data_IF_271468450409
#
_entry.id   IF_271468450409
#
_cell.length_a   1.000
_cell.length_b   1.000
_cell.length_c   1.000
_cell.angle_alpha   90.00
_cell.angle_beta   90.00
_cell.angle_gamma   90.00
#
_symmetry.space_group_name_H-M   'P 1'
#
loop_
_entity.id
_entity.type
_entity.pdbx_description
1 polymer ?
#
# COMPACT_ATOMS: atom_id res chain seq x y z
N UNK A 1 -5.61 -15.05 -15.96
CA UNK A 1 -5.12 -14.09 -14.80
C UNK A 1 -5.45 -12.81 -14.82
N UNK A 2 -6.23 -12.49 -13.77
CA UNK A 2 -6.73 -11.61 -13.00
C UNK A 2 -5.80 -10.98 -12.58
N UNK A 3 -3.80 -10.12 -12.67
CA UNK A 3 -3.29 -9.71 -11.90
C UNK A 3 -3.77 -9.50 -10.56
N UNK A 4 -4.31 -9.90 -10.03
CA UNK A 4 -5.31 -9.71 -8.63
C UNK A 4 -5.21 -11.11 -7.77
N UNK A 5 -3.68 -11.33 -7.48
CA UNK A 5 -3.63 -12.40 -6.17
C UNK A 5 -3.81 -11.89 -4.87
N UNK A 6 -4.71 -12.46 -4.13
CA UNK A 6 -5.41 -12.40 -2.84
C UNK A 6 -4.30 -11.94 -1.79
N UNK A 7 -4.07 -10.68 -1.23
CA UNK A 7 -3.08 -10.26 -0.71
C UNK A 7 -3.12 -11.02 0.70
N UNK A 8 -2.60 -12.41 1.22
CA UNK A 8 -2.29 -12.62 2.34
C UNK A 8 -0.80 -12.50 2.79
N UNK A 9 -0.50 -12.39 3.93
CA UNK A 9 0.02 -11.84 4.65
C UNK A 9 1.53 -12.65 4.46
N UNK A 10 1.51 -14.01 4.10
CA UNK A 10 2.73 -14.94 3.98
C UNK A 10 3.24 -14.66 2.93
N UNK A 11 2.47 -14.28 1.63
CA UNK A 11 2.68 -14.14 -0.21
C UNK A 11 3.80 -12.71 -0.06
N UNK A 12 3.48 -11.71 0.96
CA UNK A 12 3.58 -10.30 0.99
C UNK A 12 5.24 -10.82 1.65
N UNK A 13 5.51 -11.64 2.81
CA UNK A 13 6.61 -12.24 3.19
C UNK A 13 7.96 -13.07 2.54
N UNK A 14 7.08 -13.51 1.94
CA UNK A 14 8.04 -14.28 0.49
C UNK A 14 8.29 -13.48 -0.78
N UNK A 15 7.93 -12.59 -0.63
CA UNK A 15 7.69 -11.59 -2.09
C UNK A 15 8.94 -10.33 -1.70
N UNK A 16 9.09 -10.55 -0.40
CA UNK A 16 9.63 -9.06 0.46
C UNK A 16 9.98 -7.73 -0.40
N UNK A 17 8.45 -6.91 -1.10
CA UNK A 17 8.97 -6.16 -1.56
C UNK A 17 9.31 -4.66 -0.97
N UNK A 18 10.13 -3.97 -1.98
CA UNK A 18 10.48 -2.75 -1.76
C UNK A 18 10.14 -1.41 -1.66
N UNK A 19 8.09 -1.61 -1.98
CA UNK A 19 7.48 -0.79 -1.40
C UNK A 19 6.27 -1.32 -1.44
N UNK A 20 5.11 -0.61 -0.41
CA UNK A 20 3.93 -1.22 -0.22
C UNK A 20 2.63 -0.19 -0.35
N UNK A 21 2.20 -0.04 -1.26
CA UNK A 21 0.57 0.87 -1.11
C UNK A 21 -0.13 0.71 -0.51
N UNK A 22 -0.78 0.99 0.40
CA UNK A 22 -1.93 0.56 1.14
C UNK A 22 -3.39 1.47 0.53
N UNK A 23 -4.34 0.75 0.32
CA UNK A 23 -5.68 1.79 0.07
C UNK A 23 -6.61 1.35 0.49
N UNK A 24 -7.24 2.50 1.44
CA UNK A 24 -7.77 2.20 2.57
C UNK A 24 -9.45 1.98 2.15
N UNK A 25 -9.98 0.86 2.81
CA UNK A 25 -11.55 0.94 2.73
C UNK A 25 -12.31 1.73 3.84
N UNK A 26 -12.24 2.74 3.20
CA UNK A 26 -13.39 3.30 3.80
C UNK A 26 -12.84 4.76 4.60
N UNK A 27 -13.18 4.85 6.36
CA UNK A 27 -12.58 6.02 7.04
C UNK A 27 -11.26 5.74 7.42
N UNK A 28 -10.31 6.74 7.38
CA UNK A 28 -8.82 6.39 7.73
C UNK A 28 -8.55 5.98 9.29
N UNK A 29 -9.79 6.23 10.09
CA UNK A 29 -9.38 5.98 11.47
C UNK A 29 -9.39 3.75 11.72
N UNK A 30 -10.42 3.74 10.44
CA UNK A 30 -10.79 2.11 10.46
C UNK A 30 -9.98 1.48 9.64
N UNK A 31 -9.20 2.22 8.53
CA UNK A 31 -8.30 1.71 7.80
C UNK A 31 -6.49 1.17 8.15
N UNK A 32 -6.66 2.29 9.08
CA UNK A 32 -5.32 2.36 9.72
C UNK A 32 -5.43 1.27 11.19
N UNK A 33 -6.38 0.96 11.81
CA UNK A 33 -6.88 -0.62 12.56
C UNK A 33 -6.51 -1.58 11.88
N UNK A 34 -7.67 -1.61 10.89
CA UNK A 34 -7.65 -3.10 9.86
C UNK A 34 -5.85 -3.39 9.23
N UNK A 35 -5.62 -2.52 9.27
CA UNK A 35 -3.71 -2.52 8.44
C UNK A 35 -2.95 -3.34 9.49
N UNK A 36 -3.47 -2.04 10.99
CA UNK A 36 -2.09 -2.77 12.13
C UNK A 36 -2.65 -4.41 12.46
N UNK A 37 -4.08 -4.50 12.58
CA UNK A 37 -4.63 -6.04 13.04
C UNK A 37 -4.07 -7.02 11.50
N UNK A 38 -4.49 -6.78 10.35
CA UNK A 38 -4.15 -8.04 9.72
C UNK A 38 -2.49 -7.93 8.84
N UNK A 39 -1.71 -6.49 9.19
CA UNK A 39 -0.12 -6.68 8.84
C UNK A 39 0.48 -6.34 9.54
N UNK A 40 0.60 -5.25 10.75
CA UNK A 40 1.55 -4.64 11.44
C UNK A 40 1.51 -5.59 12.45
N UNK A 41 0.95 -6.06 12.85
CA UNK A 41 1.03 -7.30 14.35
C UNK A 41 1.20 -8.66 13.97
N UNK A 42 1.18 -9.07 12.57
CA UNK A 42 2.20 -10.43 12.29
C UNK A 42 3.46 -10.09 12.26
N UNK A 43 3.82 -11.50 12.93
CA UNK A 43 5.21 -11.95 12.73
C UNK A 43 5.79 -11.45 11.05
N UNK A 44 7.06 -11.01 11.28
CA UNK A 44 7.77 -10.82 10.05
C UNK A 44 7.53 -9.12 9.69
N UNK A 45 6.21 -9.18 9.60
CA UNK A 45 6.06 -7.44 8.55
C UNK A 45 7.29 -6.04 8.70
N UNK A 46 7.23 -6.31 10.42
CA UNK A 46 8.72 -5.60 10.90
C UNK A 46 9.76 -5.57 9.91
N UNK A 47 10.24 -6.76 9.54
CA UNK A 47 11.24 -7.57 8.92
C UNK A 47 11.75 -7.58 7.45
N UNK A 48 10.16 -7.03 6.90
CA UNK A 48 9.91 -6.24 5.05
C UNK A 48 10.99 -5.16 5.21
N UNK A 49 11.52 -5.54 4.05
CA UNK A 49 12.20 -4.13 2.71
C UNK A 49 12.00 -3.16 3.26
N UNK A 50 10.27 -2.63 2.30
CA UNK A 50 9.61 -2.00 2.79
C UNK A 50 9.09 -1.20 3.93
N UNK A 51 9.19 -2.05 5.02
CA UNK A 51 9.07 -1.44 6.50
C UNK A 51 10.40 -1.01 6.80
N UNK A 52 11.39 -1.29 7.10
CA UNK A 52 12.91 -0.74 7.20
C UNK A 52 13.03 0.53 6.65
N UNK A 53 12.97 0.70 5.54
CA UNK A 53 13.60 1.52 4.59
C UNK A 53 12.37 2.90 4.69
N UNK A 54 11.34 2.63 5.47
CA UNK A 54 9.80 3.36 5.42
C UNK A 54 8.73 4.14 4.59
N UNK A 55 8.94 2.53 3.32
CA UNK A 55 8.43 2.68 1.98
C UNK A 55 6.86 2.22 2.21
N UNK A 56 6.24 2.44 3.09
CA UNK A 56 4.87 1.96 3.04
C UNK A 56 3.81 3.05 3.14
N UNK A 57 3.03 3.27 2.08
CA UNK A 57 2.40 4.55 1.72
C UNK A 57 0.69 4.15 1.97
N UNK A 58 -0.02 4.71 2.40
CA UNK A 58 -1.41 4.59 2.45
C UNK A 58 -1.56 5.52 1.15
N UNK A 59 -2.35 5.00 0.39
CA UNK A 59 -2.69 6.00 -1.01
C UNK A 59 -4.22 7.16 -0.82
N UNK A 60 -4.25 7.87 -1.71
CA UNK A 60 -5.61 8.55 -1.18
C UNK A 60 -6.74 8.12 -1.91
N UNK A 61 -7.68 7.39 -1.04
CA UNK A 61 -8.99 6.97 -1.66
C UNK A 61 -9.37 7.76 -3.27
N UNK A 62 -9.34 9.19 -3.05
CA UNK A 62 -9.91 9.86 -4.36
C UNK A 62 -9.14 9.23 -5.44
N UNK A 63 -8.05 9.51 -6.19
CA UNK A 63 -7.03 9.04 -6.76
C UNK A 63 -6.96 7.66 -7.00
N UNK A 64 -6.91 6.20 -5.90
CA UNK A 64 -6.50 5.35 -6.55
C UNK A 64 -7.94 4.13 -6.08
N UNK A 65 -8.64 4.40 -5.59
CA UNK A 65 -9.99 3.88 -4.97
C UNK A 65 -11.34 4.11 -6.16
N UNK A 66 -11.32 5.26 -6.08
CA UNK A 66 -12.25 5.64 -7.35
C UNK A 66 -11.65 6.33 -8.32
N UNK A 67 -12.29 5.64 -9.52
CA UNK A 67 -11.86 5.75 -10.98
C UNK A 67 -11.48 7.42 -10.99
N UNK A 68 -10.08 7.48 -11.15
CA UNK A 68 -9.66 9.38 -11.29
C UNK A 68 -9.99 9.74 -12.38
N UNK A 69 -10.73 9.45 -13.14
CA UNK A 69 -11.14 9.74 -14.54
C UNK A 69 -10.59 10.83 -15.25
N UNK A 70 -10.55 12.12 -15.20
CA UNK A 70 -9.71 12.87 -15.77
C UNK A 70 -8.50 13.41 -15.01
N UNK A 71 -8.24 12.32 -14.04
CA UNK A 71 -7.19 12.78 -12.61
C UNK A 71 -5.82 11.78 -12.59
N UNK A 72 -6.06 10.69 -13.44
CA UNK A 72 -4.68 9.66 -13.63
C UNK A 72 -3.19 10.63 -14.03
N UNK A 73 -3.46 11.73 -14.60
CA UNK A 73 -1.90 11.91 -14.60
C UNK A 73 -1.81 12.60 -13.28
N UNK A 74 -2.43 13.06 -11.93
CA UNK A 74 -2.55 13.33 -11.03
C UNK A 74 -1.82 11.99 -10.19
N UNK A 75 -2.57 10.68 -10.32
CA UNK A 75 -2.84 10.27 -9.72
C UNK A 75 -1.16 9.45 -10.15
N UNK A 76 -0.30 9.13 -11.15
CA UNK A 76 0.91 8.65 -11.70
C UNK A 76 2.10 9.99 -11.08
N UNK A 77 1.45 11.27 -11.16
CA UNK A 77 2.71 12.00 -10.44
C UNK A 77 2.68 11.65 -9.23
N UNK A 78 1.25 11.35 -8.30
CA UNK A 78 1.71 10.92 -6.96
C UNK A 78 2.71 9.79 -6.91
N UNK A 79 2.39 9.21 -7.37
CA UNK A 79 3.36 7.42 -7.33
C UNK A 79 4.84 7.80 -7.73
N UNK A 80 4.91 8.33 -8.39
CA UNK A 80 6.61 8.65 -9.10
C UNK A 80 6.66 9.66 -8.05
N UNK A 81 6.53 10.81 -7.27
CA UNK A 81 7.02 11.33 -6.44
C UNK A 81 7.18 10.39 -5.36
N UNK A 82 6.04 9.62 -4.24
CA UNK A 82 7.00 8.88 -3.61
C UNK A 82 8.13 7.79 -4.16
N UNK A 83 8.21 7.53 -5.13
CA UNK A 83 9.41 6.32 -5.29
C UNK A 83 11.03 7.26 -5.43
N UNK A 84 10.59 8.56 -6.29
CA UNK A 84 11.96 9.15 -7.17
C UNK A 84 12.17 10.35 -5.54
N UNK A 85 11.04 11.15 -5.01
CA UNK A 85 11.31 11.89 -4.02
C UNK A 85 12.12 11.60 -2.44
N UNK A 86 12.98 10.28 -2.85
CA UNK A 86 14.03 10.11 -1.77
C UNK A 86 15.53 10.50 -1.59
#
# INVERSE_FOLDING_TARGET
DSGLTEANVEAILELNPDYIFLIPMGIEKKAEQSYEEAFAQKDGWKELSAVKKHHVYSLPKDLFRYKPNNRWAEAYRYLYQLVNDQ
#
